data_IF_288157155006
#
_entry.id   IF_288157155006
#
_cell.length_a   1.000
_cell.length_b   1.000
_cell.length_c   1.000
_cell.angle_alpha   90.00
_cell.angle_beta   90.00
_cell.angle_gamma   90.00
#
_symmetry.space_group_name_H-M   'P 1'
#
loop_
_entity.id
_entity.type
_entity.pdbx_description
1 polymer ?
#
# COMPACT_ATOMS: atom_id res chain seq x y z
N UNK A 1 8.93 0.30 -0.56
CA UNK A 1 10.04 0.64 0.20
C UNK A 1 9.08 1.29 1.37
N UNK A 2 9.42 0.90 2.59
CA UNK A 2 9.00 1.52 3.27
C UNK A 2 9.45 2.66 3.95
N UNK A 3 9.29 4.08 4.17
CA UNK A 3 9.92 5.28 4.60
C UNK A 3 8.69 5.98 5.33
N UNK A 4 9.59 7.21 6.08
CA UNK A 4 9.35 8.02 7.02
C UNK A 4 8.84 9.25 6.22
N UNK A 5 7.28 9.74 7.00
CA UNK A 5 6.82 10.86 6.33
C UNK A 5 6.56 12.14 7.63
N UNK A 6 7.01 13.08 7.66
CA UNK A 6 7.36 13.83 8.79
C UNK A 6 6.05 14.75 9.22
N UNK A 7 4.93 14.71 8.74
CA UNK A 7 3.90 15.22 8.16
C UNK A 7 2.39 14.46 8.46
N UNK A 8 2.98 13.27 9.44
CA UNK A 8 2.48 12.08 9.73
C UNK A 8 3.10 11.42 10.63
N UNK A 9 1.81 10.83 11.72
CA UNK A 9 2.66 9.85 12.99
C UNK A 9 2.98 8.53 11.98
N UNK A 10 2.22 7.98 11.06
CA UNK A 10 2.30 6.91 10.55
C UNK A 10 3.20 6.35 9.12
N UNK A 11 3.83 5.03 8.85
CA UNK A 11 5.00 5.31 7.94
C UNK A 11 4.24 5.37 6.49
N UNK A 12 4.84 5.22 5.63
CA UNK A 12 4.17 5.75 4.26
C UNK A 12 5.21 4.36 3.10
N UNK A 13 4.34 3.66 2.33
CA UNK A 13 5.35 2.85 1.44
C UNK A 13 5.03 3.43 -0.09
N UNK A 14 5.93 3.30 -0.83
CA UNK A 14 6.07 3.32 -2.46
C UNK A 14 5.46 1.86 -2.85
N UNK A 15 4.59 2.34 -3.51
CA UNK A 15 4.07 0.90 -4.22
C UNK A 15 4.41 1.44 -6.00
N UNK A 16 4.59 0.34 -6.76
CA UNK A 16 5.11 0.16 -7.93
C UNK A 16 4.00 -0.39 -8.94
N UNK A 17 2.91 0.53 -9.61
CA UNK A 17 1.69 -0.20 -10.49
C UNK A 17 2.41 -1.01 -11.87
N UNK A 18 1.68 -2.02 -12.28
CA UNK A 18 1.49 -2.97 -13.43
C UNK A 18 2.31 -1.86 -14.85
N UNK A 19 1.73 -0.58 -14.86
CA UNK A 19 2.25 0.27 -15.65
C UNK A 19 3.88 1.01 -15.58
N UNK A 20 4.12 0.68 -14.11
CA UNK A 20 5.50 1.37 -14.08
C UNK A 20 4.91 3.01 -13.00
N UNK A 21 3.67 3.31 -12.94
CA UNK A 21 3.63 4.77 -11.90
C UNK A 21 3.81 3.98 -10.60
N UNK A 22 4.37 5.10 -9.92
CA UNK A 22 4.93 4.81 -8.47
C UNK A 22 3.89 5.78 -7.63
N UNK A 23 3.47 5.15 -6.36
CA UNK A 23 2.68 6.20 -5.79
C UNK A 23 2.75 5.64 -4.32
N UNK A 24 2.20 6.64 -3.33
CA UNK A 24 2.64 6.59 -1.94
C UNK A 24 1.24 5.70 -1.29
N UNK A 25 1.10 4.95 -0.84
CA UNK A 25 0.26 4.81 0.51
C UNK A 25 0.28 4.45 1.82
N UNK A 26 -0.72 4.74 2.63
CA UNK A 26 -0.24 4.44 3.99
C UNK A 26 0.14 3.06 4.60
N UNK A 27 1.48 2.42 5.09
CA UNK A 27 1.77 1.27 5.97
C UNK A 27 0.64 0.77 6.45
N UNK A 28 -0.19 -0.34 6.21
CA UNK A 28 -0.89 -0.98 6.80
C UNK A 28 0.36 -2.19 7.92
N UNK A 29 0.18 -2.59 9.08
CA UNK A 29 0.15 -3.40 10.04
C UNK A 29 0.92 -4.66 9.42
N UNK A 30 1.87 -5.10 9.65
CA UNK A 30 1.92 -6.14 9.06
C UNK A 30 2.53 -6.73 7.64
N UNK A 31 2.54 -5.51 6.46
CA UNK A 31 2.90 -5.78 5.00
C UNK A 31 4.71 -5.38 5.28
N UNK A 32 5.00 -5.98 4.48
CA UNK A 32 6.53 -6.08 4.40
C UNK A 32 6.95 -5.70 2.29
N UNK A 33 8.00 -5.46 2.17
CA UNK A 33 8.78 -4.92 1.16
C UNK A 33 8.74 -6.38 0.40
N UNK A 34 8.27 -6.00 -0.87
CA UNK A 34 8.03 -6.94 -1.43
C UNK A 34 6.60 -7.69 -1.84
N UNK A 35 5.50 -7.23 -0.71
CA UNK A 35 4.17 -7.77 -0.56
C UNK A 35 3.28 -7.03 -1.70
N UNK A 36 2.31 -8.01 -2.50
CA UNK A 36 1.28 -7.75 -3.74
C UNK A 36 0.37 -7.12 -3.03
N UNK A 37 -0.15 -5.87 -3.33
CA UNK A 37 -1.60 -5.10 -2.78
C UNK A 37 -2.33 -5.33 -3.87
N UNK A 38 -3.74 -5.61 -4.19
CA UNK A 38 -4.26 -4.83 -5.24
C UNK A 38 -5.74 -4.13 -4.34
N UNK A 39 -5.90 -3.41 -5.56
CA UNK A 39 -7.22 -2.41 -5.66
C UNK A 39 -8.10 -2.74 -5.90
N UNK A 40 -9.30 -3.22 -6.02
CA UNK A 40 -9.94 -3.77 -6.67
C UNK A 40 -11.62 -3.61 -5.89
N UNK A 41 -12.72 -3.51 -6.91
CA UNK A 41 -14.46 -4.38 -6.32
C UNK A 41 -13.77 -5.96 -5.40
N UNK A 42 -13.19 -6.72 -5.89
CA UNK A 42 -12.82 -7.92 -5.93
C UNK A 42 -12.02 -8.32 -5.34
N UNK A 43 -11.37 -7.49 -4.61
CA UNK A 43 -10.27 -8.20 -4.09
C UNK A 43 -10.54 -8.77 -2.58
N UNK A 44 -9.01 -9.96 -2.68
CA UNK A 44 -9.49 -10.34 -1.39
C UNK A 44 -9.33 -9.65 -0.23
N UNK A 45 -9.76 -10.27 0.92
CA UNK A 45 -9.71 -9.43 2.40
C UNK A 45 -8.19 -9.14 2.98
N UNK A 46 -7.08 -8.53 2.64
CA UNK A 46 -6.02 -8.93 3.42
C UNK A 46 -5.38 -7.64 3.39
N UNK A 47 -4.16 -7.37 4.36
CA UNK A 47 -3.35 -5.99 4.92
C UNK A 47 -3.26 -5.22 3.60
N UNK A 48 -3.14 -4.08 3.26
CA UNK A 48 -3.26 -3.63 1.99
C UNK A 48 -3.61 -3.44 0.78
N UNK A 49 -4.93 -4.39 1.08
CA UNK A 49 -5.68 -4.70 -0.29
C UNK A 49 -6.54 -3.72 0.19
N UNK A 50 -7.72 -2.87 -1.12
CA UNK A 50 -8.30 -1.66 -0.91
C UNK A 50 -9.92 -2.04 -2.04
N UNK A 51 -10.94 -2.20 -1.00
CA UNK A 51 -12.31 -2.61 -1.68
C UNK A 51 -13.24 -1.22 -1.51
N UNK A 52 -14.20 -1.53 -2.38
CA UNK A 52 -15.16 -0.36 -1.96
C UNK A 52 -16.26 -1.09 -0.71
N UNK A 53 -16.55 -0.17 0.18
CA UNK A 53 -17.43 0.17 1.19
C UNK A 53 -19.12 -1.33 0.53
#
# INVERSE_FOLDING_TARGET
SIEYDPNRNAYICLVIYKDGEKRYILHSRGMKVGDTIVSSPEASIASGNALPP
#
